data_IF_811862953506
#
_entry.id   IF_811862953506
#
_cell.length_a   1.000
_cell.length_b   1.000
_cell.length_c   1.000
_cell.angle_alpha   90.00
_cell.angle_beta   90.00
_cell.angle_gamma   90.00
#
_symmetry.space_group_name_H-M   'P 1'
#
loop_
_entity.id
_entity.type
_entity.pdbx_description
1 polymer ?
#
# COMPACT_ATOMS: atom_id res chain seq x y z
N UNK A 1 -14.51 -21.51 -64.08
CA UNK A 1 -13.59 -22.81 -64.14
C UNK A 1 -12.91 -22.20 -62.65
N UNK A 2 -12.71 -20.86 -63.02
CA UNK A 2 -11.43 -20.49 -61.80
C UNK A 2 -12.04 -19.56 -60.95
N UNK A 3 -13.42 -19.15 -60.36
CA UNK A 3 -13.59 -18.70 -59.54
C UNK A 3 -13.65 -19.52 -58.36
N UNK A 4 -14.00 -20.49 -58.50
CA UNK A 4 -13.49 -21.16 -57.11
C UNK A 4 -12.53 -21.23 -56.05
N UNK A 5 -11.41 -20.51 -56.71
CA UNK A 5 -10.13 -20.59 -55.84
C UNK A 5 -10.05 -19.48 -54.98
N UNK A 6 -11.02 -18.52 -55.45
CA UNK A 6 -10.91 -17.02 -55.15
C UNK A 6 -11.88 -16.64 -53.44
N UNK A 7 -12.95 -17.55 -53.46
CA UNK A 7 -13.34 -17.76 -52.24
C UNK A 7 -12.85 -18.27 -50.88
N UNK A 8 -12.05 -19.18 -51.36
CA UNK A 8 -11.39 -19.79 -50.49
C UNK A 8 -10.15 -19.16 -49.84
N UNK A 9 -9.86 -18.20 -50.30
CA UNK A 9 -8.59 -16.95 -49.49
C UNK A 9 -9.69 -16.40 -48.52
N UNK A 10 -10.72 -15.88 -48.43
CA UNK A 10 -11.89 -14.41 -47.91
C UNK A 10 -11.83 -15.93 -46.25
N UNK A 11 -11.42 -16.95 -46.00
CA UNK A 11 -12.08 -17.34 -45.05
C UNK A 11 -11.33 -17.74 -43.82
N UNK A 12 -9.90 -17.61 -44.24
CA UNK A 12 -8.87 -17.89 -43.37
C UNK A 12 -8.52 -16.46 -43.26
N UNK A 13 -8.93 -15.54 -43.06
CA UNK A 13 -9.06 -14.08 -42.52
C UNK A 13 -9.94 -14.03 -41.23
N UNK A 14 -10.71 -14.35 -40.99
CA UNK A 14 -11.70 -14.26 -39.90
C UNK A 14 -10.87 -14.37 -38.44
N UNK A 15 -10.09 -15.68 -38.26
CA UNK A 15 -9.75 -16.28 -37.43
C UNK A 15 -8.60 -15.38 -35.90
N UNK A 16 -8.29 -14.41 -36.57
CA UNK A 16 -6.56 -13.72 -35.81
C UNK A 16 -7.52 -12.76 -35.68
N UNK A 17 -8.89 -12.50 -34.43
CA UNK A 17 -9.35 -11.81 -33.36
C UNK A 17 -8.63 -12.27 -31.92
N UNK A 18 -7.05 -12.72 -32.12
CA UNK A 18 -7.03 -12.33 -30.65
C UNK A 18 -7.21 -10.95 -29.94
N UNK A 19 -8.17 -11.80 -28.81
CA UNK A 19 -8.95 -10.46 -28.45
C UNK A 19 -7.89 -10.60 -27.36
N UNK A 20 -6.65 -10.20 -27.40
CA UNK A 20 -6.02 -10.13 -25.99
C UNK A 20 -6.89 -9.54 -24.57
N UNK A 21 -7.69 -10.24 -24.17
CA UNK A 21 -8.14 -9.96 -22.79
C UNK A 21 -6.72 -9.42 -21.86
N UNK A 22 -6.79 -7.84 -22.44
CA UNK A 22 -6.12 -7.42 -21.46
C UNK A 22 -6.84 -7.77 -20.14
N UNK A 23 -6.20 -8.02 -19.42
CA UNK A 23 -6.70 -8.16 -17.17
C UNK A 23 -6.14 -7.09 -17.24
N UNK A 24 -6.22 -5.83 -17.07
CA UNK A 24 -6.24 -4.52 -16.56
C UNK A 24 -6.82 -5.44 -15.21
N UNK A 25 -5.23 -5.34 -14.66
CA UNK A 25 -5.69 -6.37 -12.90
C UNK A 25 -6.34 -5.26 -12.66
N UNK A 26 -7.45 -5.96 -11.24
CA UNK A 26 -8.20 -5.35 -10.38
C UNK A 26 -7.17 -4.82 -9.62
N UNK A 27 -6.98 -3.94 -8.77
CA UNK A 27 -6.27 -3.47 -7.94
C UNK A 27 -6.29 -4.54 -6.76
N UNK A 28 -5.41 -5.35 -6.48
CA UNK A 28 -5.28 -6.79 -5.09
C UNK A 28 -4.73 -5.72 -4.26
N UNK A 29 -4.28 -4.46 -4.16
CA UNK A 29 -3.57 -3.84 -3.34
C UNK A 29 -4.23 -2.54 -2.27
N UNK A 30 -4.20 -2.43 -1.33
CA UNK A 30 -4.19 -1.27 -0.57
C UNK A 30 -3.30 -0.52 0.00
N UNK A 31 -3.61 0.77 0.45
CA UNK A 31 -2.62 1.56 0.81
C UNK A 31 -3.33 2.23 2.23
N UNK A 32 -1.72 2.47 3.02
CA UNK A 32 -1.26 2.63 4.50
C UNK A 32 -1.07 4.12 4.06
N UNK A 33 -1.68 5.07 5.02
CA UNK A 33 -1.11 6.45 4.58
C UNK A 33 -1.69 7.18 6.77
N UNK A 34 -0.62 8.24 6.49
CA UNK A 34 -1.23 9.19 7.69
C UNK A 34 0.03 10.00 7.62
N UNK A 35 -0.48 10.79 9.19
CA UNK A 35 0.12 11.67 9.71
C UNK A 35 0.46 11.32 10.71
N UNK A 36 2.30 11.54 11.56
CA UNK A 36 2.95 11.73 12.74
C UNK A 36 2.83 13.30 12.89
N UNK A 37 2.50 13.48 14.24
CA UNK A 37 2.37 14.39 14.64
C UNK A 37 3.31 14.37 16.21
N UNK A 38 3.82 15.33 17.29
CA UNK A 38 3.78 15.26 18.10
C UNK A 38 2.63 15.68 18.97
N UNK A 39 3.26 15.74 20.50
CA UNK A 39 2.12 15.95 21.44
C UNK A 39 1.69 17.53 21.57
N UNK A 40 1.90 18.33 21.26
CA UNK A 40 1.92 19.76 20.23
C UNK A 40 0.60 20.05 19.37
N UNK A 41 0.58 19.00 18.47
CA UNK A 41 0.28 18.75 17.30
C UNK A 41 1.05 19.25 16.11
N UNK A 42 2.21 19.94 16.39
CA UNK A 42 2.86 20.09 15.42
C UNK A 42 3.70 19.01 14.67
N UNK A 43 3.69 18.77 13.25
CA UNK A 43 4.50 17.98 12.39
C UNK A 43 6.07 17.21 12.45
N UNK A 44 5.47 15.91 12.82
CA UNK A 44 7.11 15.39 12.84
C UNK A 44 7.90 14.77 11.85
N UNK A 45 8.68 15.93 10.94
CA UNK A 45 9.18 14.76 9.73
C UNK A 45 10.14 14.23 10.13
N UNK A 46 11.16 12.95 9.32
CA UNK A 46 11.55 11.88 9.81
C UNK A 46 11.09 10.93 10.55
N UNK A 47 10.40 11.02 10.83
CA UNK A 47 10.23 9.79 11.70
C UNK A 47 9.79 8.11 11.05
N UNK A 48 10.39 7.34 11.04
CA UNK A 48 10.16 6.23 10.91
C UNK A 48 8.75 5.14 11.14
N UNK A 49 8.44 4.98 10.30
CA UNK A 49 7.00 4.43 10.43
C UNK A 49 7.40 2.57 9.20
N UNK A 50 6.60 1.88 9.83
CA UNK A 50 7.15 0.38 9.76
C UNK A 50 5.87 -0.12 9.00
N UNK A 51 5.21 -0.93 8.26
CA UNK A 51 3.98 -1.60 7.69
C UNK A 51 4.39 -2.80 8.06
N UNK A 52 4.03 -3.45 8.97
CA UNK A 52 3.94 -5.10 8.78
C UNK A 52 2.72 -5.97 8.50
N UNK A 53 2.68 -6.42 7.29
CA UNK A 53 1.63 -7.24 7.37
C UNK A 53 1.43 -8.94 8.00
N UNK A 54 0.94 -8.64 9.42
CA UNK A 54 0.46 -9.76 10.31
C UNK A 54 0.28 -10.78 9.59
N UNK A 55 -0.21 -11.19 8.35
CA UNK A 55 -0.43 -12.66 7.92
C UNK A 55 0.95 -13.31 7.25
N UNK A 56 1.78 -12.63 6.47
CA UNK A 56 3.17 -13.09 5.62
C UNK A 56 4.77 -12.36 6.78
N UNK A 57 4.21 -11.48 7.46
CA UNK A 57 5.43 -10.97 8.00
C UNK A 57 6.44 -10.42 6.81
N UNK A 58 5.53 -9.57 6.05
CA UNK A 58 6.48 -8.70 5.55
C UNK A 58 6.23 -7.09 5.46
N UNK A 59 7.39 -6.57 5.89
CA UNK A 59 7.59 -5.34 6.23
C UNK A 59 7.84 -3.88 5.31
N UNK A 60 7.30 -3.32 5.22
CA UNK A 60 7.58 -2.07 4.49
C UNK A 60 7.67 -0.92 5.18
N UNK A 61 9.32 0.21 4.88
CA UNK A 61 9.29 0.79 5.59
C UNK A 61 9.39 2.09 5.13
N UNK A 62 9.07 2.93 5.63
CA UNK A 62 8.72 4.15 4.80
C UNK A 62 8.96 5.42 5.81
N UNK A 63 8.94 6.78 5.56
CA UNK A 63 9.80 7.76 6.68
C UNK A 63 8.73 9.10 6.01
N UNK A 64 8.36 9.91 7.19
CA UNK A 64 7.38 10.78 7.33
C UNK A 64 8.34 12.48 6.36
N UNK A 65 7.52 12.75 5.63
CA UNK A 65 8.22 14.12 5.08
C UNK A 65 7.59 15.50 6.24
N UNK A 66 8.27 16.64 5.15
CA UNK A 66 8.15 17.62 5.88
C UNK A 66 6.87 17.82 7.28
N UNK A 67 5.68 18.00 6.20
CA UNK A 67 4.97 17.70 6.77
C UNK A 67 4.11 16.59 7.70
N UNK A 68 5.41 15.65 8.33
CA UNK A 68 4.92 14.73 9.07
C UNK A 68 3.70 13.56 8.36
N UNK A 69 3.72 13.88 6.75
CA UNK A 69 2.95 12.40 6.14
C UNK A 69 3.74 12.01 6.06
N UNK A 70 3.23 10.16 6.07
CA UNK A 70 3.64 9.34 5.30
C UNK A 70 2.47 8.63 4.53
N UNK A 71 2.85 7.81 3.43
CA UNK A 71 2.50 6.89 2.10
C UNK A 71 3.17 5.69 1.50
N UNK A 72 2.29 4.48 2.12
CA UNK A 72 2.54 2.77 2.06
C UNK A 72 1.50 2.70 0.57
N UNK A 73 2.24 2.73 -0.61
CA UNK A 73 1.12 2.49 -1.31
C UNK A 73 1.69 0.70 -2.24
N UNK A 74 0.74 0.03 -2.86
CA UNK A 74 0.62 -1.02 -3.00
C UNK A 74 1.18 -2.23 -2.03
N UNK A 75 0.35 -2.17 -1.05
CA UNK A 75 0.35 -3.20 -0.13
C UNK A 75 -0.89 -4.58 -0.23
N UNK A 76 -0.27 -5.47 -0.01
CA UNK A 76 -1.40 -6.85 -0.22
C UNK A 76 -2.27 -6.54 0.86
N UNK A 77 -4.07 -7.25 0.87
CA UNK A 77 -4.88 -7.24 1.42
C UNK A 77 -4.35 -8.00 2.35
N UNK A 78 -5.08 -8.15 4.19
CA UNK A 78 -4.80 -8.42 5.37
C UNK A 78 -4.87 -7.69 6.65
N UNK A 79 -4.84 -8.20 7.23
CA UNK A 79 -4.02 -7.45 8.91
C UNK A 79 -3.11 -6.60 9.19
N UNK A 80 -2.67 -5.16 9.48
CA UNK A 80 -1.43 -4.66 9.31
C UNK A 80 -1.37 -4.55 10.89
N UNK A 81 -0.25 -4.31 11.37
CA UNK A 81 0.63 -3.72 12.22
C UNK A 81 1.17 -2.37 12.02
N UNK A 82 1.13 -0.98 12.39
CA UNK A 82 1.94 -0.14 12.17
C UNK A 82 2.66 0.69 13.44
N UNK A 83 3.80 0.88 13.02
CA UNK A 83 4.59 1.45 14.19
C UNK A 83 5.81 2.67 13.54
N UNK A 84 5.46 3.95 14.59
CA UNK A 84 6.22 4.85 14.13
C UNK A 84 6.93 5.24 15.10
N UNK A 85 8.37 5.48 14.84
CA UNK A 85 9.61 5.79 15.62
C UNK A 85 10.47 7.11 15.26
N UNK A 86 10.72 8.01 16.34
CA UNK A 86 12.09 8.58 16.39
C UNK A 86 12.72 8.78 17.11
N UNK A 87 14.14 8.88 17.15
CA UNK A 87 14.57 8.96 18.22
C UNK A 87 14.44 10.48 18.85
N UNK A 88 14.84 10.07 20.22
CA UNK A 88 13.71 10.94 21.08
C UNK A 88 12.31 10.91 21.67
N UNK A 89 11.98 10.19 20.87
CA UNK A 89 10.48 9.71 21.31
C UNK A 89 10.21 8.83 21.79
N UNK A 90 8.72 8.49 22.39
CA UNK A 90 8.29 6.58 22.65
C UNK A 90 7.83 6.72 21.30
N UNK A 91 8.39 4.98 21.15
CA UNK A 91 7.42 4.44 20.04
C UNK A 91 6.39 4.04 20.07
N UNK A 92 5.43 4.14 18.92
CA UNK A 92 4.12 4.05 18.80
C UNK A 92 3.41 2.82 18.03
N UNK A 93 3.14 1.92 18.49
CA UNK A 93 2.43 0.43 17.31
C UNK A 93 0.54 0.95 17.36
N UNK A 94 0.57 0.91 16.62
CA UNK A 94 -1.13 0.40 16.25
C UNK A 94 -1.73 -1.08 15.70
N UNK A 95 -1.93 -1.99 15.90
CA UNK A 95 -2.65 -2.85 15.69
C UNK A 95 -4.13 -3.56 15.33
N UNK A 96 -3.53 -4.23 14.64
CA UNK A 96 -5.45 -4.59 13.93
C UNK A 96 -5.85 -3.59 12.89
N UNK A 97 -5.19 -3.47 12.07
CA UNK A 97 -5.49 -2.50 11.14
C UNK A 97 -6.23 -3.60 9.41
N UNK A 98 -7.67 -3.50 9.66
CA UNK A 98 -7.89 -4.01 8.08
C UNK A 98 -7.09 -3.90 6.85
N UNK A 99 -7.01 -3.91 6.22
CA UNK A 99 -6.67 -3.85 4.45
C UNK A 99 -7.20 -4.56 4.08
N UNK A 100 -8.51 -3.99 2.89
CA UNK A 100 -9.49 -4.41 1.87
C UNK A 100 -9.15 -4.26 0.85
N UNK A 101 -8.99 -4.70 -0.57
CA UNK A 101 -9.13 -4.54 -1.83
C UNK A 101 -9.15 -3.09 -2.26
N UNK A 102 -8.73 -2.16 -2.69
CA UNK A 102 -8.81 -1.29 -3.18
C UNK A 102 -8.80 0.29 -2.11
N UNK A 103 -8.58 -0.11 -0.80
CA UNK A 103 -8.50 0.89 0.24
C UNK A 103 -7.58 1.24 0.39
N UNK A 104 -7.60 2.80 1.42
CA UNK A 104 -6.70 3.53 1.85
C UNK A 104 -7.14 3.85 3.26
N UNK A 105 -6.46 2.90 4.38
CA UNK A 105 -6.38 3.34 5.58
C UNK A 105 -5.89 4.26 5.95
N UNK A 106 -6.61 5.47 7.16
CA UNK A 106 -5.63 6.25 7.13
C UNK A 106 -5.19 5.66 8.71
N UNK A 107 -4.05 6.13 9.21
CA UNK A 107 -3.39 5.71 10.78
C UNK A 107 -2.36 7.00 10.94
N UNK A 108 -2.83 7.89 12.10
CA UNK A 108 -2.38 8.84 12.63
C UNK A 108 -1.37 8.81 13.82
N UNK A 109 -0.55 8.79 14.07
CA UNK A 109 0.32 8.73 15.41
C UNK A 109 0.54 10.02 16.44
N UNK A 110 0.21 10.19 17.14
CA UNK A 110 0.83 11.31 18.01
C UNK A 110 1.87 11.21 18.94
N UNK A 111 3.11 11.49 18.94
CA UNK A 111 3.95 10.97 19.77
C UNK A 111 4.87 11.47 20.48
N UNK A 112 5.17 10.78 21.73
CA UNK A 112 5.21 11.95 22.41
C UNK A 112 6.86 11.31 23.25
N UNK A 113 7.12 12.59 23.87
CA UNK A 113 9.12 12.97 24.03
C UNK A 113 9.27 11.69 25.13
N UNK A 114 10.23 10.92 24.64
CA UNK A 114 10.80 9.73 25.94
C UNK A 114 12.04 8.89 25.20
N UNK A 115 12.10 7.59 25.84
CA UNK A 115 12.85 7.04 25.59
C UNK A 115 12.44 6.21 24.13
N UNK A 116 13.26 5.61 23.26
CA UNK A 116 13.01 4.87 21.97
C UNK A 116 12.62 3.97 22.36
N UNK A 117 13.07 2.91 23.61
CA UNK A 117 12.68 1.51 24.20
C UNK A 117 11.64 1.70 24.43
N UNK A 118 10.67 2.73 25.17
CA UNK A 118 9.43 2.63 25.33
C UNK A 118 8.39 2.69 24.74
N UNK A 119 7.86 1.23 23.81
CA UNK A 119 6.61 1.10 23.33
C UNK A 119 5.24 1.38 23.70
N UNK A 120 4.63 2.42 23.52
CA UNK A 120 3.09 2.30 23.34
C UNK A 120 2.49 1.60 22.21
N UNK A 121 1.58 0.48 22.52
CA UNK A 121 0.55 0.08 21.52
C UNK A 121 -0.82 0.20 22.26
N UNK A 122 -1.63 0.90 21.08
CA UNK A 122 -2.66 1.36 21.02
C UNK A 122 -3.55 0.45 20.43
#
# INVERSE_FOLDING_TARGET
MYTKFVVMLIVAWVAIHSTSNELTGQATNGIISGTVTDASGAAVPGATVQVKNVNTGVTRTVVTNEQGRYRAPDLLVGEYEVQASLAGFQTVVQRGIPLTVGSERVVDFSLQVGQPETTVTV
#
